data_IF_253389822801
#
_entry.id   IF_253389822801
#
_cell.length_a   1.000
_cell.length_b   1.000
_cell.length_c   1.000
_cell.angle_alpha   90.00
_cell.angle_beta   90.00
_cell.angle_gamma   90.00
#
_symmetry.space_group_name_H-M   'P 1'
#
loop_
_entity.id
_entity.type
_entity.pdbx_description
1 polymer ?
#
# COMPACT_ATOMS: atom_id res chain seq x y z
N UNK A 1 25.72 -23.93 37.83
CA UNK A 1 26.44 -23.37 37.31
C UNK A 1 26.36 -22.00 35.82
N UNK A 2 26.56 -20.65 36.19
CA UNK A 2 25.59 -19.83 35.57
C UNK A 2 26.28 -19.63 34.12
N UNK A 3 25.25 -19.28 33.58
CA UNK A 3 24.86 -18.86 31.87
C UNK A 3 25.13 -17.22 32.36
N UNK A 4 25.98 -16.66 31.20
CA UNK A 4 26.29 -15.31 31.29
C UNK A 4 25.95 -14.52 30.23
N UNK A 5 24.68 -13.90 30.04
CA UNK A 5 24.52 -13.61 28.70
C UNK A 5 25.53 -12.38 28.15
N UNK A 6 26.11 -12.63 27.07
CA UNK A 6 26.78 -11.76 26.37
C UNK A 6 26.08 -10.75 25.48
N UNK A 7 26.88 -9.76 25.79
CA UNK A 7 26.03 -8.42 25.41
C UNK A 7 25.16 -8.25 24.30
N UNK A 8 23.95 -7.44 24.25
CA UNK A 8 22.79 -7.33 23.61
C UNK A 8 22.71 -6.87 22.34
N UNK A 9 24.06 -7.51 21.84
CA UNK A 9 24.52 -7.61 20.02
C UNK A 9 24.54 -8.79 19.52
N UNK A 10 24.61 -9.94 20.13
CA UNK A 10 24.68 -10.98 19.70
C UNK A 10 23.18 -11.95 19.74
N UNK A 11 22.71 -12.47 18.64
CA UNK A 11 21.56 -13.17 18.38
C UNK A 11 22.04 -14.61 17.97
N UNK A 12 22.05 -15.63 19.51
CA UNK A 12 22.78 -16.92 19.26
C UNK A 12 21.63 -17.88 18.09
N UNK A 13 22.42 -18.40 17.10
CA UNK A 13 21.74 -19.68 15.87
C UNK A 13 22.04 -20.57 15.95
N UNK A 14 21.75 -21.46 16.92
CA UNK A 14 22.17 -22.56 17.05
C UNK A 14 22.12 -23.63 15.55
N UNK A 15 22.78 -23.48 15.13
CA UNK A 15 23.46 -24.61 13.96
C UNK A 15 23.75 -26.22 14.76
N UNK A 16 23.10 -26.82 14.48
CA UNK A 16 23.31 -28.34 14.73
C UNK A 16 24.68 -28.86 13.58
N UNK A 17 25.98 -28.23 14.14
CA UNK A 17 26.98 -29.34 13.15
C UNK A 17 26.90 -30.17 14.23
N UNK A 18 27.32 -31.54 13.17
CA UNK A 18 27.52 -32.85 13.92
C UNK A 18 29.00 -33.03 14.49
N UNK A 19 28.37 -33.72 15.68
CA UNK A 19 29.34 -34.24 17.33
C UNK A 19 29.89 -35.49 16.76
N UNK A 20 31.07 -35.38 17.03
CA UNK A 20 32.28 -36.21 17.30
C UNK A 20 32.03 -36.97 18.48
N UNK A 21 31.25 -36.49 19.74
CA UNK A 21 31.64 -36.43 20.52
C UNK A 21 30.04 -36.39 21.21
N UNK A 22 29.14 -36.13 20.81
CA UNK A 22 27.27 -35.97 21.35
C UNK A 22 27.29 -34.70 22.00
N UNK A 23 28.40 -33.66 22.42
CA UNK A 23 28.23 -32.47 22.60
C UNK A 23 27.80 -31.49 21.46
N UNK A 24 26.56 -30.69 22.18
CA UNK A 24 26.64 -29.33 21.18
C UNK A 24 27.12 -28.09 22.02
N UNK A 25 27.72 -27.72 20.80
CA UNK A 25 28.82 -26.45 20.41
C UNK A 25 27.97 -25.44 19.89
N UNK A 26 27.13 -24.68 20.98
CA UNK A 26 26.27 -23.32 19.60
C UNK A 26 27.72 -22.22 19.05
N UNK A 27 27.07 -22.49 17.90
CA UNK A 27 28.20 -21.74 16.89
C UNK A 27 27.70 -20.14 17.18
N UNK A 28 28.40 -19.39 17.72
CA UNK A 28 28.31 -18.32 17.79
C UNK A 28 28.38 -17.56 16.51
N UNK A 29 27.09 -16.69 15.52
CA UNK A 29 27.48 -15.93 14.53
C UNK A 29 27.17 -14.31 14.48
N UNK A 30 28.52 -13.47 14.25
CA UNK A 30 28.60 -12.36 14.66
C UNK A 30 27.48 -11.67 13.92
N UNK A 31 26.73 -11.09 14.58
CA UNK A 31 25.49 -9.90 13.94
C UNK A 31 25.80 -8.88 13.92
N UNK A 32 25.66 -7.95 12.68
CA UNK A 32 25.85 -6.77 12.39
C UNK A 32 24.55 -5.93 13.23
N UNK A 33 24.61 -4.99 13.13
CA UNK A 33 23.54 -4.10 13.74
C UNK A 33 22.42 -4.62 12.70
N UNK A 34 21.52 -4.48 13.31
CA UNK A 34 19.94 -4.37 12.57
C UNK A 34 19.90 -3.15 11.48
N UNK A 35 19.26 -4.03 10.13
CA UNK A 35 18.94 -3.16 9.01
C UNK A 35 17.39 -2.88 9.30
N UNK A 36 16.42 -1.88 9.40
CA UNK A 36 15.91 -1.09 8.81
C UNK A 36 15.60 -0.66 7.29
N UNK A 37 14.50 -0.66 6.91
CA UNK A 37 13.94 0.37 6.27
C UNK A 37 12.10 0.73 6.45
N UNK A 38 12.28 1.92 5.59
CA UNK A 38 10.39 2.72 5.61
C UNK A 38 10.65 2.68 4.74
N UNK A 39 9.30 2.32 3.48
CA UNK A 39 8.33 3.13 2.69
C UNK A 39 7.38 2.91 2.88
N UNK A 40 6.74 3.85 1.97
CA UNK A 40 4.89 3.89 2.13
C UNK A 40 4.58 2.46 1.00
N UNK A 41 3.25 2.07 1.14
CA UNK A 41 2.61 1.43 0.53
C UNK A 41 2.69 0.83 -1.00
N UNK A 42 2.64 -0.47 -0.72
CA UNK A 42 3.21 -0.73 -2.12
C UNK A 42 4.54 -0.25 -3.07
N UNK A 43 5.66 0.07 -2.31
CA UNK A 43 6.66 0.28 -2.81
C UNK A 43 7.49 -0.72 -1.91
N UNK A 44 8.64 -0.94 -3.16
CA UNK A 44 9.34 -2.01 -3.30
C UNK A 44 10.63 -1.32 -1.85
N UNK A 45 11.18 -2.50 -1.52
CA UNK A 45 12.41 -1.82 -0.22
C UNK A 45 13.54 -2.80 -0.73
N UNK A 46 14.53 -2.38 -0.95
CA UNK A 46 15.85 -2.41 -1.97
C UNK A 46 17.15 -1.82 -0.43
N UNK A 47 17.60 -2.70 0.12
CA UNK A 47 18.79 -2.37 0.61
C UNK A 47 20.49 -3.21 0.52
N UNK A 48 21.28 -2.46 0.91
CA UNK A 48 22.48 -3.39 0.62
C UNK A 48 23.22 -3.39 1.91
N UNK A 49 22.93 -4.43 2.91
CA UNK A 49 23.42 -4.55 4.08
C UNK A 49 24.68 -4.70 4.03
N UNK A 50 25.70 -4.02 5.50
CA UNK A 50 26.97 -4.08 5.65
C UNK A 50 27.17 -5.07 6.99
N UNK A 51 27.90 -5.70 6.30
CA UNK A 51 27.91 -7.25 7.07
C UNK A 51 29.64 -7.06 8.42
N UNK A 52 29.44 -6.91 9.25
CA UNK A 52 30.72 -6.97 10.09
C UNK A 52 31.08 -8.86 10.54
N UNK A 53 32.04 -9.51 10.26
CA UNK A 53 32.25 -10.85 10.28
C UNK A 53 33.53 -10.82 11.69
N UNK A 54 33.99 -11.73 12.10
CA UNK A 54 34.95 -12.23 13.55
C UNK A 54 36.41 -11.22 12.87
N UNK A 55 36.43 -11.22 11.62
CA UNK A 55 38.13 -10.59 11.15
C UNK A 55 37.78 -9.46 10.57
N UNK A 56 36.76 -9.09 10.51
CA UNK A 56 36.57 -7.59 10.27
C UNK A 56 35.37 -7.44 9.13
N UNK A 57 34.84 -6.61 7.94
CA UNK A 57 33.96 -6.35 7.03
C UNK A 57 33.91 -7.49 6.24
N UNK A 58 32.74 -8.21 5.70
CA UNK A 58 32.66 -9.33 5.46
C UNK A 58 31.59 -8.82 3.69
N UNK A 59 32.14 -9.06 2.49
CA UNK A 59 31.22 -8.86 1.15
C UNK A 59 30.90 -10.17 0.93
N UNK A 60 29.21 -10.13 0.53
CA UNK A 60 28.85 -11.16 -0.14
C UNK A 60 29.49 -11.35 -1.87
N UNK A 61 29.90 -12.24 -1.83
CA UNK A 61 30.54 -13.12 -3.43
C UNK A 61 29.75 -14.33 -3.99
N UNK A 62 30.46 -14.81 -4.92
CA UNK A 62 29.95 -16.58 -5.08
C UNK A 62 30.44 -17.24 -4.38
N UNK A 63 31.75 -17.03 -3.97
CA UNK A 63 32.41 -17.85 -2.22
C UNK A 63 31.71 -17.96 -1.27
N UNK A 64 30.98 -16.59 -1.22
CA UNK A 64 30.46 -15.89 0.04
C UNK A 64 28.94 -15.48 -0.32
N UNK A 65 27.92 -16.48 -0.39
CA UNK A 65 26.46 -16.04 -0.96
C UNK A 65 26.17 -15.18 -0.16
N UNK A 66 24.81 -14.87 0.35
CA UNK A 66 24.39 -14.45 0.86
C UNK A 66 22.96 -14.84 0.93
N UNK A 67 22.51 -15.29 1.79
CA UNK A 67 21.09 -16.54 1.92
C UNK A 67 20.23 -16.03 3.59
N UNK A 68 18.83 -16.50 2.62
CA UNK A 68 17.62 -15.91 4.04
C UNK A 68 17.81 -16.68 5.04
N UNK A 69 17.38 -16.82 6.32
CA UNK A 69 17.30 -17.62 7.26
C UNK A 69 15.88 -17.31 8.30
N UNK A 70 15.33 -18.24 8.75
CA UNK A 70 14.49 -18.42 9.43
C UNK A 70 14.97 -17.82 11.01
N UNK A 71 14.53 -16.63 10.91
CA UNK A 71 15.10 -16.07 12.95
C UNK A 71 14.58 -17.10 14.15
N UNK A 72 13.48 -17.57 13.92
CA UNK A 72 12.80 -18.79 14.91
C UNK A 72 13.70 -20.25 14.77
N UNK A 73 13.50 -21.03 13.73
CA UNK A 73 14.57 -22.22 13.55
C UNK A 73 15.91 -21.94 13.45
N UNK A 74 16.67 -20.94 12.95
CA UNK A 74 17.78 -21.17 12.00
C UNK A 74 17.98 -22.01 10.96
N UNK A 75 16.95 -22.02 10.31
CA UNK A 75 16.93 -22.84 8.74
C UNK A 75 17.62 -21.92 7.66
N UNK A 76 18.16 -22.11 7.02
CA UNK A 76 18.36 -21.36 5.72
C UNK A 76 17.11 -21.64 4.56
N UNK A 77 17.17 -20.66 4.17
CA UNK A 77 15.43 -19.81 3.21
C UNK A 77 15.81 -20.10 1.81
N UNK A 78 17.54 -19.86 1.59
CA UNK A 78 17.63 -19.57 0.03
C UNK A 78 17.68 -18.06 -0.37
N UNK A 79 17.23 -17.93 -1.65
CA UNK A 79 17.53 -16.97 -1.87
C UNK A 79 15.76 -16.07 -1.97
N UNK A 80 15.05 -16.94 -1.74
CA UNK A 80 13.50 -16.03 -1.40
C UNK A 80 13.11 -16.84 -0.34
N UNK A 81 11.99 -15.91 0.71
CA UNK A 81 11.17 -16.11 1.61
C UNK A 81 10.21 -15.80 1.78
N UNK A 82 8.55 -16.28 2.00
CA UNK A 82 7.51 -14.97 1.97
C UNK A 82 7.80 -14.37 3.51
N UNK A 83 7.24 -13.60 3.44
CA UNK A 83 7.65 -12.43 4.50
C UNK A 83 6.23 -11.97 5.22
N UNK A 84 5.94 -12.71 6.26
CA UNK A 84 5.20 -12.68 7.43
C UNK A 84 4.61 -11.56 8.33
N UNK A 85 3.50 -11.58 8.41
CA UNK A 85 3.11 -11.08 9.98
C UNK A 85 1.61 -11.43 10.24
N UNK A 86 1.63 -11.73 11.87
CA UNK A 86 0.59 -12.62 12.75
C UNK A 86 0.41 -13.96 12.32
N UNK A 87 1.25 -14.83 11.10
CA UNK A 87 0.96 -15.90 10.59
C UNK A 87 0.12 -15.64 9.20
N UNK A 88 0.34 -14.03 8.59
CA UNK A 88 0.05 -14.18 7.43
C UNK A 88 1.16 -13.99 6.18
N UNK A 89 1.00 -14.54 5.06
CA UNK A 89 2.08 -13.59 4.43
C UNK A 89 1.57 -12.39 3.89
N UNK A 90 2.17 -11.47 3.26
CA UNK A 90 2.55 -9.81 3.97
C UNK A 90 3.32 -9.40 2.16
N UNK A 91 3.86 -10.11 1.96
CA UNK A 91 4.85 -10.05 0.87
C UNK A 91 5.97 -10.80 0.43
N UNK A 92 7.28 -10.97 -0.11
CA UNK A 92 8.55 -11.48 -0.58
C UNK A 92 9.67 -10.76 -0.08
N UNK A 93 10.67 -11.49 0.67
CA UNK A 93 12.16 -11.58 0.67
C UNK A 93 12.71 -12.00 0.05
N UNK A 94 14.07 -11.68 -0.70
CA UNK A 94 14.66 -12.03 -1.73
C UNK A 94 15.85 -11.12 -1.43
N UNK A 95 16.78 -12.18 -1.73
CA UNK A 95 18.45 -11.42 -1.58
C UNK A 95 19.07 -12.30 -3.07
N UNK A 96 19.85 -10.64 -3.33
CA UNK A 96 20.74 -11.42 -4.22
C UNK A 96 22.53 -11.81 -3.85
N UNK A 97 21.99 -13.11 -3.98
CA UNK A 97 23.03 -13.81 -3.22
C UNK A 97 24.60 -13.23 -3.09
N UNK A 98 25.11 -12.80 -4.70
CA UNK A 98 26.15 -12.26 -4.97
C UNK A 98 26.70 -10.62 -4.70
N UNK A 99 25.50 -9.59 -5.03
CA UNK A 99 25.58 -8.23 -4.94
C UNK A 99 25.17 -8.26 -3.23
N UNK A 100 24.48 -8.57 -2.50
CA UNK A 100 24.46 -8.84 -1.01
C UNK A 100 23.17 -7.69 -1.19
N UNK A 101 22.37 -7.78 -1.95
CA UNK A 101 20.86 -6.59 -2.06
C UNK A 101 20.01 -7.63 -1.45
N UNK A 102 19.59 -7.39 -0.09
CA UNK A 102 18.02 -7.77 -0.07
C UNK A 102 16.94 -6.76 0.09
N UNK A 103 16.05 -7.89 -0.79
CA UNK A 103 14.73 -6.68 -1.21
C UNK A 103 13.24 -7.72 -0.77
N UNK A 104 12.50 -6.68 -0.09
CA UNK A 104 11.36 -6.85 0.29
C UNK A 104 10.39 -6.25 -0.34
N UNK A 105 9.49 -7.23 -1.15
CA UNK A 105 8.42 -6.45 -1.94
C UNK A 105 7.15 -6.94 -1.35
N UNK A 106 6.71 -5.94 -0.72
CA UNK A 106 5.15 -6.09 0.15
C UNK A 106 3.87 -6.25 -0.78
N UNK A 107 3.56 -6.94 -0.18
CA UNK A 107 1.79 -7.24 -0.72
C UNK A 107 1.15 -5.46 -0.66
N UNK A 108 0.48 -5.42 -2.16
CA UNK A 108 -0.18 -3.67 -1.98
C UNK A 108 -1.07 -3.14 -1.15
N UNK A 109 -1.46 -4.38 -0.42
CA UNK A 109 -2.40 -4.16 0.62
C UNK A 109 -2.09 -3.70 2.21
N UNK A 110 -0.54 -4.42 2.33
CA UNK A 110 -0.28 -4.42 3.34
C UNK A 110 0.48 -3.31 3.71
N UNK A 111 0.12 -2.85 4.99
CA UNK A 111 0.71 -1.41 5.78
C UNK A 111 1.29 -2.60 7.61
N UNK A 112 2.18 -1.74 8.04
CA UNK A 112 2.87 -2.00 9.47
C UNK A 112 4.19 -2.98 9.34
N UNK A 113 4.30 -3.26 10.20
CA UNK A 113 6.14 -3.83 10.29
C UNK A 113 6.01 -5.24 10.38
N UNK A 114 6.37 -5.40 9.03
CA UNK A 114 6.72 -7.69 8.91
C UNK A 114 7.64 -7.99 10.29
N UNK A 115 7.23 -9.00 9.99
CA UNK A 115 7.97 -9.96 10.43
C UNK A 115 9.36 -10.74 10.65
N UNK A 116 10.54 -9.54 11.25
CA UNK A 116 11.99 -9.99 10.74
C UNK A 116 12.45 -11.10 9.85
N UNK A 117 13.38 -11.17 9.47
CA UNK A 117 13.99 -11.73 8.93
C UNK A 117 15.58 -11.87 8.64
N UNK A 118 16.22 -13.16 9.08
CA UNK A 118 17.91 -13.23 9.28
C UNK A 118 18.38 -12.91 7.53
N UNK A 119 19.64 -11.71 7.92
CA UNK A 119 20.55 -12.06 6.63
C UNK A 119 21.69 -12.90 6.86
N UNK A 120 21.98 -14.14 6.25
CA UNK A 120 23.54 -14.64 6.56
C UNK A 120 24.68 -14.60 5.40
N UNK A 121 25.88 -14.44 5.38
CA UNK A 121 27.03 -14.89 4.49
C UNK A 121 27.44 -15.72 4.79
N UNK A 122 27.36 -16.86 3.79
CA UNK A 122 27.74 -18.45 4.31
C UNK A 122 29.28 -18.37 3.40
N UNK A 123 30.25 -19.10 4.03
CA UNK A 123 31.18 -19.19 3.04
C UNK A 123 31.66 -20.97 2.92
N UNK A 124 31.40 -20.89 1.48
CA UNK A 124 31.09 -22.54 0.57
C UNK A 124 32.03 -23.23 1.11
N UNK A 125 33.25 -23.15 1.53
CA UNK A 125 34.64 -23.92 1.74
C UNK A 125 34.04 -24.54 3.06
N UNK A 126 33.23 -24.02 3.61
CA UNK A 126 33.16 -24.50 5.61
C UNK A 126 31.64 -24.87 5.21
N UNK A 127 30.99 -24.14 4.86
CA UNK A 127 29.66 -24.30 5.19
C UNK A 127 28.99 -23.43 6.18
N UNK A 128 29.93 -22.85 6.53
CA UNK A 128 29.63 -21.88 7.81
C UNK A 128 28.79 -20.54 7.81
N UNK A 129 27.83 -19.73 8.38
CA UNK A 129 27.53 -18.53 8.03
C UNK A 129 28.63 -17.47 8.97
N UNK A 130 29.73 -16.68 8.48
CA UNK A 130 30.64 -16.07 8.77
C UNK A 130 30.22 -14.37 9.31
N UNK A 131 28.81 -13.86 8.54
CA UNK A 131 28.52 -12.64 8.88
C UNK A 131 26.86 -13.14 9.30
N UNK A 132 26.20 -11.95 9.73
CA UNK A 132 24.81 -11.44 9.65
C UNK A 132 23.76 -10.99 10.08
N UNK A 133 22.61 -10.44 9.90
CA UNK A 133 22.13 -9.55 9.98
C UNK A 133 20.54 -9.74 10.57
N UNK A 134 19.90 -8.94 11.00
CA UNK A 134 18.27 -8.94 11.40
C UNK A 134 17.74 -7.73 10.11
N UNK A 135 16.83 -8.09 9.33
CA UNK A 135 16.04 -7.04 8.49
C UNK A 135 15.10 -7.05 8.73
N UNK A 136 14.52 -5.61 9.32
CA UNK A 136 12.93 -5.15 9.36
C UNK A 136 12.27 -4.65 9.19
N UNK A 137 11.35 -4.30 7.69
CA UNK A 137 11.12 -3.37 6.58
C UNK A 137 9.20 -3.01 7.77
N UNK A 138 9.15 -1.54 7.39
CA UNK A 138 7.89 -0.99 7.36
C UNK A 138 7.41 -0.49 6.81
N UNK A 139 6.30 -0.81 6.36
CA UNK A 139 5.29 0.06 4.86
C UNK A 139 4.28 0.73 6.04
N UNK A 140 4.45 2.52 5.37
CA UNK A 140 3.84 3.24 6.19
C UNK A 140 2.37 3.35 4.88
N UNK A 141 1.00 2.99 5.93
CA UNK A 141 -0.05 3.31 4.78
C UNK A 141 -0.15 4.58 3.44
N UNK A 142 -0.87 4.86 2.58
CA UNK A 142 -0.96 5.81 1.99
C UNK A 142 -2.55 5.96 1.68
N UNK A 143 -3.07 7.04 2.14
CA UNK A 143 -4.47 7.82 2.40
C UNK A 143 -4.51 8.57 1.63
N UNK A 144 -5.27 8.94 0.12
CA UNK A 144 -5.45 9.74 -0.84
C UNK A 144 -6.87 10.08 -0.80
N UNK A 145 -6.76 11.70 -0.42
CA UNK A 145 -8.05 12.46 -0.11
C UNK A 145 -9.20 12.62 -1.31
N UNK A 146 -10.55 13.43 -0.92
CA UNK A 146 -11.56 13.83 -1.61
C UNK A 146 -11.88 15.32 -1.32
N UNK A 147 -12.15 15.83 -2.36
CA UNK A 147 -12.88 17.01 -1.62
C UNK A 147 -14.64 17.49 -2.53
N UNK A 148 -15.38 17.55 -1.73
CA UNK A 148 -16.54 17.68 -2.54
C UNK A 148 -16.71 19.08 -3.35
N UNK A 149 -17.36 18.86 -3.98
CA UNK A 149 -17.95 19.94 -5.13
C UNK A 149 -19.41 20.52 -5.27
N UNK A 150 -20.25 21.42 -5.25
CA UNK A 150 -21.37 22.12 -5.91
C UNK A 150 -20.80 22.65 -7.14
N UNK A 151 -22.56 22.68 -7.20
CA UNK A 151 -23.00 23.48 -8.64
C UNK A 151 -24.41 24.33 -8.45
N UNK A 152 -24.50 25.38 -9.24
CA UNK A 152 -25.26 26.09 -9.15
C UNK A 152 -26.26 26.18 -10.33
N UNK A 153 -27.48 25.84 -11.09
CA UNK A 153 -27.92 26.05 -12.25
C UNK A 153 -29.81 26.26 -12.20
N UNK A 154 -29.51 26.97 -13.87
CA UNK A 154 -31.39 27.28 -13.43
C UNK A 154 -32.53 25.97 -13.63
N UNK A 155 -33.39 26.11 -13.29
CA UNK A 155 -34.70 25.26 -13.74
C UNK A 155 -34.44 24.24 -15.35
N UNK A 156 -34.04 23.23 -15.53
CA UNK A 156 -34.12 22.54 -16.56
C UNK A 156 -32.74 22.81 -17.11
N UNK A 157 -31.65 23.33 -16.69
CA UNK A 157 -30.49 23.01 -17.44
C UNK A 157 -29.68 22.23 -16.60
N UNK A 158 -29.01 21.38 -17.46
CA UNK A 158 -27.60 20.40 -17.24
C UNK A 158 -26.93 21.31 -16.39
N UNK A 159 -26.21 20.18 -15.31
CA UNK A 159 -25.24 20.93 -14.79
C UNK A 159 -24.72 20.03 -14.55
N UNK A 160 -22.56 20.41 -14.39
CA UNK A 160 -21.39 19.66 -13.93
C UNK A 160 -20.60 19.59 -13.04
N UNK A 161 -20.35 18.39 -12.25
CA UNK A 161 -19.82 18.40 -11.47
C UNK A 161 -17.74 18.07 -11.19
N UNK A 162 -16.85 18.30 -11.00
CA UNK A 162 -15.91 17.05 -11.05
C UNK A 162 -15.33 17.29 -9.48
N UNK A 163 -15.31 16.17 -8.50
CA UNK A 163 -14.65 15.96 -7.58
C UNK A 163 -13.45 16.24 -7.36
N UNK A 164 -12.71 16.90 -6.83
CA UNK A 164 -11.12 16.72 -6.61
C UNK A 164 -10.56 16.05 -5.97
N UNK A 165 -9.58 15.28 -5.97
CA UNK A 165 -8.68 14.19 -5.11
C UNK A 165 -7.42 14.70 -5.24
N UNK A 166 -6.66 14.54 -4.22
CA UNK A 166 -5.78 14.23 -3.57
C UNK A 166 -4.60 13.10 -3.71
N UNK A 167 -3.07 12.95 -3.94
CA UNK A 167 -2.74 11.36 -3.83
C UNK A 167 -2.44 11.27 -2.52
N UNK A 168 -2.32 10.45 -1.99
CA UNK A 168 -1.64 10.39 -0.36
C UNK A 168 -0.35 10.12 -0.60
N UNK A 169 0.73 10.01 -1.95
CA UNK A 169 1.98 10.25 -1.90
C UNK A 169 1.99 10.55 -3.08
N UNK A 170 3.47 11.16 -3.35
CA UNK A 170 3.62 11.12 -4.86
C UNK A 170 3.96 10.46 -5.40
N UNK A 171 4.60 9.24 -4.75
CA UNK A 171 5.00 7.82 -5.38
C UNK A 171 4.20 6.82 -5.58
N UNK A 172 2.86 6.84 -5.32
CA UNK A 172 1.58 6.25 -5.21
C UNK A 172 1.00 6.97 -5.75
N UNK A 173 0.34 7.73 -6.91
CA UNK A 173 -0.56 8.35 -7.67
C UNK A 173 -1.67 7.89 -7.76
N UNK A 174 -3.31 9.04 -7.91
CA UNK A 174 -4.32 8.00 -8.37
C UNK A 174 -4.05 8.09 -9.85
N UNK A 175 -4.93 6.83 -10.17
CA UNK A 175 -5.15 6.02 -11.24
C UNK A 175 -6.55 6.78 -11.35
N UNK A 176 -6.72 7.05 -12.76
CA UNK A 176 -8.28 7.17 -12.97
C UNK A 176 -8.13 7.10 -14.22
N UNK A 177 -8.33 5.56 -14.69
CA UNK A 177 -8.19 5.09 -16.89
C UNK A 177 -9.50 3.86 -16.75
N UNK A 178 -9.18 3.44 -17.84
CA UNK A 178 -9.93 2.31 -18.68
C UNK A 178 -9.72 0.74 -17.26
N UNK A 179 -8.86 0.52 -16.78
CA UNK A 179 -8.41 -0.36 -15.96
C UNK A 179 -9.25 -0.02 -14.65
N UNK A 180 -9.23 1.73 -14.30
CA UNK A 180 -9.10 1.38 -12.92
C UNK A 180 -10.24 3.01 -12.53
N UNK A 181 -11.20 2.98 -13.21
CA UNK A 181 -12.23 3.88 -13.62
C UNK A 181 -13.03 4.74 -12.66
N UNK A 182 -12.87 5.78 -12.52
CA UNK A 182 -13.74 6.68 -11.37
C UNK A 182 -15.37 5.81 -11.35
N UNK A 183 -15.97 5.93 -10.15
CA UNK A 183 -17.41 4.99 -9.89
C UNK A 183 -18.41 5.94 -9.31
N UNK A 184 -19.67 6.00 -9.13
CA UNK A 184 -20.11 6.17 -8.40
C UNK A 184 -20.17 5.20 -7.10
N UNK A 185 -20.91 5.79 -5.96
CA UNK A 185 -20.64 4.78 -4.68
C UNK A 185 -22.01 4.78 -3.88
N UNK A 186 -22.83 3.61 -4.05
CA UNK A 186 -24.38 3.60 -3.74
C UNK A 186 -24.44 2.87 -2.43
N UNK A 187 -25.11 3.16 -1.46
CA UNK A 187 -24.96 2.47 -0.24
C UNK A 187 -23.74 2.00 0.47
N UNK A 188 -22.95 2.65 0.57
CA UNK A 188 -21.31 2.32 0.48
C UNK A 188 -20.56 1.68 -0.52
N UNK A 189 -20.92 1.09 -1.43
CA UNK A 189 -21.07 0.03 -2.48
C UNK A 189 -19.98 0.90 -3.69
N UNK A 190 -19.24 0.89 -4.30
CA UNK A 190 -18.63 1.22 -5.87
C UNK A 190 -19.48 0.21 -7.05
N UNK A 191 -20.00 1.00 -7.73
CA UNK A 191 -21.13 0.46 -8.54
C UNK A 191 -20.27 0.86 -10.16
N UNK A 192 -20.53 -0.47 -11.12
CA UNK A 192 -20.35 0.07 -12.43
C UNK A 192 -21.13 0.58 -13.43
N UNK A 193 -22.23 1.10 -12.87
CA UNK A 193 -23.47 2.09 -13.76
C UNK A 193 -22.96 3.41 -13.14
N UNK A 194 -22.68 3.65 -14.68
CA UNK A 194 -22.35 4.93 -14.67
C UNK A 194 -23.38 5.85 -14.96
N UNK A 195 -24.74 5.28 -14.67
CA UNK A 195 -25.85 6.55 -14.57
C UNK A 195 -26.75 6.03 -13.87
N UNK A 196 -27.13 6.92 -12.32
CA UNK A 196 -28.10 6.61 -11.44
C UNK A 196 -29.04 7.77 -11.31
N UNK A 197 -29.94 7.46 -10.59
CA UNK A 197 -31.19 8.50 -10.01
C UNK A 197 -30.77 9.60 -9.20
N UNK A 198 -31.18 10.30 -9.58
CA UNK A 198 -31.12 11.63 -8.87
C UNK A 198 -32.41 11.57 -7.36
N UNK A 199 -31.98 11.42 -6.36
CA UNK A 199 -33.49 11.56 -5.36
C UNK A 199 -33.43 12.65 -4.65
N UNK A 200 -35.22 13.04 -4.23
CA UNK A 200 -34.97 14.24 -3.06
C UNK A 200 -36.25 13.46 -2.44
N UNK A 201 -35.93 13.55 -1.01
CA UNK A 201 -38.04 12.94 -0.44
C UNK A 201 -37.98 11.48 -1.26
N UNK A 202 -37.71 10.88 -1.88
CA UNK A 202 -37.73 9.29 -2.17
C UNK A 202 -38.44 9.36 -3.33
N UNK A 203 -38.51 10.85 -4.44
CA UNK A 203 -38.92 10.65 -5.49
C UNK A 203 -37.59 11.23 -6.22
N UNK A 204 -37.69 10.47 -8.12
CA UNK A 204 -36.65 11.17 -8.53
C UNK A 204 -37.03 12.20 -9.33
N UNK A 205 -36.44 13.16 -9.07
CA UNK A 205 -35.78 14.54 -9.69
C UNK A 205 -35.02 14.60 -10.80
N UNK A 206 -34.43 13.71 -11.16
CA UNK A 206 -33.22 14.16 -12.18
C UNK A 206 -32.51 12.47 -12.31
N UNK A 207 -30.96 12.91 -13.23
CA UNK A 207 -30.33 11.63 -13.00
C UNK A 207 -29.03 11.98 -13.19
N UNK A 208 -27.80 11.38 -12.74
CA UNK A 208 -26.83 11.61 -12.58
C UNK A 208 -26.06 10.49 -13.56
N UNK A 209 -24.85 11.45 -14.30
CA UNK A 209 -24.21 10.44 -15.31
C UNK A 209 -22.62 10.63 -15.05
N UNK A 210 -21.65 9.57 -14.49
CA UNK A 210 -20.29 9.84 -14.65
C UNK A 210 -19.59 9.41 -15.72
N UNK A 211 -18.77 10.33 -15.96
CA UNK A 211 -17.54 9.86 -16.87
C UNK A 211 -16.36 8.98 -16.27
N UNK A 212 -16.20 7.61 -16.18
CA UNK A 212 -15.51 6.72 -15.80
C UNK A 212 -13.85 7.45 -15.86
N UNK A 213 -13.46 7.78 -16.83
CA UNK A 213 -12.28 8.33 -17.49
C UNK A 213 -11.58 9.70 -16.57
N UNK A 214 -12.32 10.34 -15.91
CA UNK A 214 -12.62 11.76 -15.46
C UNK A 214 -12.77 12.06 -14.25
N UNK A 215 -14.00 11.05 -13.70
CA UNK A 215 -14.58 11.72 -12.86
C UNK A 215 -15.48 12.67 -12.67
N UNK A 216 -15.72 13.41 -13.93
CA UNK A 216 -16.69 14.74 -14.10
C UNK A 216 -18.62 13.70 -13.86
N UNK A 217 -18.83 14.68 -13.36
CA UNK A 217 -20.02 14.11 -13.11
C UNK A 217 -21.48 15.12 -13.50
N UNK A 218 -22.25 14.37 -14.66
CA UNK A 218 -23.46 15.31 -15.03
C UNK A 218 -24.66 14.99 -14.91
N UNK A 219 -25.18 16.54 -13.83
CA UNK A 219 -26.12 16.48 -13.45
C UNK A 219 -27.53 16.57 -14.41
N UNK A 220 -28.69 15.86 -14.69
CA UNK A 220 -29.76 16.16 -15.91
C UNK A 220 -30.84 16.10 -14.80
N UNK A 221 -31.78 17.88 -14.53
CA UNK A 221 -32.51 17.79 -13.64
C UNK A 221 -34.00 17.50 -14.30
N UNK A 222 -35.45 17.16 -14.06
CA UNK A 222 -36.50 16.92 -14.21
C UNK A 222 -36.67 18.46 -14.38
N UNK A 223 -37.49 18.64 -15.82
CA UNK A 223 -37.64 20.08 -16.03
C UNK A 223 -38.46 20.73 -15.23
N UNK A 224 -39.54 20.68 -14.73
CA UNK A 224 -39.98 21.07 -12.87
C UNK A 224 -39.48 21.30 -11.53
N UNK A 225 -37.86 20.58 -11.71
CA UNK A 225 -37.11 20.31 -10.28
C UNK A 225 -36.87 21.49 -9.97
N UNK A 226 -36.81 22.03 -9.10
CA UNK A 226 -36.38 23.30 -8.05
C UNK A 226 -35.63 22.98 -6.50
N UNK A 227 -34.25 22.97 -6.49
CA UNK A 227 -33.80 22.78 -4.83
C UNK A 227 -32.52 21.86 -5.18
N UNK A 228 -32.31 20.87 -4.24
CA UNK A 228 -30.92 20.61 -3.97
C UNK A 228 -31.42 19.12 -4.06
N UNK A 229 -30.84 18.22 -4.89
CA UNK A 229 -31.11 16.26 -5.07
C UNK A 229 -30.11 15.91 -3.83
N UNK A 230 -30.35 15.03 -3.38
CA UNK A 230 -29.38 14.09 -2.62
C UNK A 230 -28.12 13.97 -3.54
N UNK A 231 -26.95 14.62 -2.60
CA UNK A 231 -25.37 14.15 -3.37
C UNK A 231 -25.59 12.91 -3.86
N UNK A 232 -24.47 12.89 -4.68
CA UNK A 232 -23.98 11.87 -5.22
C UNK A 232 -22.62 11.45 -5.13
N UNK A 233 -21.94 10.30 -4.46
CA UNK A 233 -20.48 10.42 -4.40
C UNK A 233 -20.08 9.49 -5.53
N UNK A 234 -18.31 9.76 -5.52
CA UNK A 234 -17.18 9.49 -6.58
C UNK A 234 -16.32 8.90 -5.61
N UNK A 235 -15.99 7.96 -6.12
CA UNK A 235 -14.72 6.78 -5.76
C UNK A 235 -13.43 6.80 -6.86
N UNK A 236 -12.37 7.13 -6.53
CA UNK A 236 -11.17 6.88 -7.30
C UNK A 236 -10.42 6.35 -6.10
N UNK A 237 -9.64 5.65 -7.27
CA UNK A 237 -8.56 5.10 -6.61
C UNK A 237 -6.90 5.15 -6.67
N UNK A 238 -5.97 5.05 -6.01
CA UNK A 238 -4.94 4.99 -6.08
C UNK A 238 -3.83 3.48 -6.36
N UNK A 239 -2.75 3.60 -6.94
CA UNK A 239 -2.14 2.36 -7.47
C UNK A 239 -2.18 1.44 -6.70
N UNK A 240 -2.50 1.14 -5.13
CA UNK A 240 -2.66 0.20 -4.63
C UNK A 240 -3.95 -0.21 -4.73
N UNK A 241 -4.67 0.44 -5.09
CA UNK A 241 -6.24 0.10 -4.87
C UNK A 241 -7.18 0.82 -3.66
N UNK A 242 -5.96 1.49 -2.82
CA UNK A 242 -6.62 2.63 -1.68
C UNK A 242 -7.76 3.49 -2.22
N UNK A 243 -8.81 3.72 -1.56
CA UNK A 243 -9.93 4.44 -2.08
C UNK A 243 -9.97 5.71 -1.52
N UNK A 244 -9.72 6.89 -2.73
CA UNK A 244 -10.79 7.95 -2.24
C UNK A 244 -12.23 8.79 -2.25
N UNK A 245 -13.04 9.28 -1.96
CA UNK A 245 -14.41 9.40 -1.97
C UNK A 245 -14.39 11.00 -2.09
N UNK A 246 -15.25 11.48 -2.94
CA UNK A 246 -16.06 12.69 -2.47
C UNK A 246 -17.09 13.23 -3.40
N UNK A 247 -17.95 14.33 -2.72
CA UNK A 247 -19.45 14.15 -3.16
C UNK A 247 -19.48 15.47 -4.44
N UNK A 248 -20.47 15.15 -5.17
CA UNK A 248 -20.87 16.70 -5.86
C UNK A 248 -22.67 16.44 -5.79
N UNK A 249 -22.80 18.07 -5.28
CA UNK A 249 -24.04 18.81 -5.12
C UNK A 249 -24.47 19.74 -5.88
N UNK A 250 -25.40 19.26 -6.99
CA UNK A 250 -26.00 20.74 -7.51
C UNK A 250 -27.07 21.00 -7.07
N UNK A 251 -27.20 22.30 -7.25
CA UNK A 251 -28.74 23.38 -6.88
C UNK A 251 -28.92 23.82 -8.15
N UNK A 252 -30.58 23.72 -7.77
CA UNK A 252 -31.42 23.98 -9.33
C UNK A 252 -32.05 25.38 -8.86
N UNK A 253 -32.30 26.31 -9.18
CA UNK A 253 -33.14 27.54 -8.84
C UNK A 253 -33.86 27.84 -9.84
N UNK A 254 -35.10 27.95 -9.54
CA UNK A 254 -36.27 28.45 -10.10
C UNK A 254 -36.11 29.40 -11.02
N UNK A 255 -36.50 29.24 -12.33
CA UNK A 255 -37.26 30.55 -13.65
C UNK A 255 -37.89 31.26 -13.05
N UNK A 256 -38.72 31.93 -12.87
CA UNK A 256 -39.76 33.22 -13.11
C UNK A 256 -39.71 33.80 -14.28
N UNK A 257 -40.86 33.24 -14.67
CA UNK A 257 -40.79 34.59 -16.23
C UNK A 257 -41.79 35.50 -15.87
N UNK A 258 -41.19 37.08 -16.56
CA UNK A 258 -41.74 38.22 -16.09
C UNK A 258 -41.90 38.39 -17.68
N UNK A 259 -43.95 38.84 -17.43
CA UNK A 259 -44.38 39.61 -18.68
C UNK A 259 -44.35 41.12 -18.41
N UNK A 260 -44.38 41.95 -19.49
CA UNK A 260 -44.54 43.13 -19.76
C UNK A 260 -45.79 43.52 -20.39
N UNK A 261 -46.41 44.19 -19.41
CA UNK A 261 -48.27 45.06 -19.89
C UNK A 261 -47.76 45.72 -21.18
N UNK A 262 -48.36 45.77 -22.42
CA UNK A 262 -48.70 46.17 -23.48
C UNK A 262 -49.96 47.32 -23.05
N UNK A 263 -49.43 48.42 -22.70
CA UNK A 263 -50.37 49.76 -22.82
C UNK A 263 -50.49 50.41 -24.08
N UNK A 264 -52.11 50.24 -24.70
CA UNK A 264 -52.63 50.51 -25.83
C UNK A 264 -52.55 52.03 -25.71
#
# INVERSE_FOLDING_TARGET
TGWTPVSANETIVSEQTGTMDGRYIPTVIPMSKELTSTKVQGLVHVETPKFEGKDGAVTPSSEKPMVLVNPKTGKALGASAPAMKDGKEVGTYTVDETTGKVTFTPNKDFTGIADPIVVQVIEIATGKAIAGLKYTPTVTPVTPTGEDVTSTGKQGKVQTGTPKFTEGDAEVPLKVDADQPAKFVVNGTAVDDTTIDAMKDGAKVGTYAINPLTGEVTFTPNKDFVGTPGAVTVQVKDENGTAATAKYTPTVTAVTPTGEDATS
#
